data_IF_464720210714
#
_entry.id   IF_464720210714
#
_cell.length_a   1.000
_cell.length_b   1.000
_cell.length_c   1.000
_cell.angle_alpha   90.00
_cell.angle_beta   90.00
_cell.angle_gamma   90.00
#
_symmetry.space_group_name_H-M   'P 1'
#
loop_
_entity.id
_entity.type
_entity.pdbx_description
1 polymer ?
#
# COMPACT_ATOMS: atom_id res chain seq x y z
N UNK A 1 6.22 -9.37 8.61
CA UNK A 1 4.76 -10.13 8.32
C UNK A 1 4.11 -9.21 7.11
N UNK A 2 4.13 -10.17 5.87
CA UNK A 2 3.28 -9.26 4.68
C UNK A 2 2.16 -10.01 4.91
N UNK A 3 0.86 -8.63 4.82
CA UNK A 3 -0.44 -9.01 5.19
C UNK A 3 -1.01 -8.97 3.30
N UNK A 4 -1.29 -9.52 2.00
CA UNK A 4 -1.86 -9.54 0.80
C UNK A 4 -3.54 -9.77 1.26
N UNK A 5 -4.18 -8.10 0.72
CA UNK A 5 -5.06 -7.85 0.92
C UNK A 5 -5.94 -8.17 -0.27
N UNK A 6 -7.13 -8.90 -0.72
CA UNK A 6 -7.93 -8.93 -2.05
C UNK A 6 -8.58 -7.77 -2.77
N UNK A 7 -8.84 -7.81 -3.89
CA UNK A 7 -9.64 -6.62 -4.36
C UNK A 7 -8.41 -5.78 -4.72
N UNK A 8 -8.37 -5.53 -6.37
CA UNK A 8 -7.53 -4.24 -7.05
C UNK A 8 -8.29 -3.47 -8.50
N UNK A 9 -7.97 -2.61 -7.88
CA UNK A 9 -8.88 -0.92 -8.93
C UNK A 9 -8.21 -1.30 -10.12
N UNK A 10 -6.78 -1.44 -10.84
CA UNK A 10 -5.78 -1.76 -11.48
C UNK A 10 -5.46 -2.74 -12.31
N UNK A 11 -5.24 -2.94 -13.28
CA UNK A 11 -5.00 -3.79 -13.88
C UNK A 11 -3.56 -3.72 -14.90
N UNK A 12 -2.49 -3.67 -14.43
CA UNK A 12 -1.54 -3.46 -14.81
C UNK A 12 -0.73 -5.12 -15.07
N UNK A 13 -0.06 -4.18 -16.59
CA UNK A 13 0.15 -5.27 -17.45
C UNK A 13 1.35 -6.40 -16.89
N UNK A 14 2.52 -5.82 -16.10
CA UNK A 14 3.13 -6.66 -15.14
C UNK A 14 2.56 -7.01 -13.64
N UNK A 15 1.34 -7.25 -13.31
CA UNK A 15 0.79 -7.54 -12.27
C UNK A 15 1.47 -8.95 -12.05
N UNK A 16 2.28 -9.07 -10.60
CA UNK A 16 2.95 -10.73 -9.51
C UNK A 16 1.74 -11.41 -8.95
N UNK A 17 0.99 -10.82 -8.91
CA UNK A 17 -0.60 -10.73 -8.08
C UNK A 17 -2.23 -10.95 -8.99
N UNK A 18 -2.15 -11.49 -10.34
CA UNK A 18 -3.45 -10.99 -10.97
C UNK A 18 -4.53 -11.84 -10.13
N UNK A 19 -4.15 -12.79 -9.50
CA UNK A 19 -5.58 -13.12 -8.54
C UNK A 19 -5.80 -12.70 -7.68
N UNK A 20 -5.34 -11.06 -6.73
CA UNK A 20 -5.73 -10.44 -6.26
C UNK A 20 -7.18 -9.08 -6.53
N UNK A 21 -6.76 -9.06 -7.90
CA UNK A 21 -8.10 -8.50 -8.93
C UNK A 21 -9.35 -8.30 -8.17
N UNK A 22 -9.81 -9.57 -8.18
CA UNK A 22 -10.96 -9.88 -8.09
C UNK A 22 -11.55 -9.86 -6.24
N UNK A 23 -11.99 -8.60 -6.00
CA UNK A 23 -12.52 -8.91 -4.34
C UNK A 23 -13.46 -10.42 -4.25
N UNK A 24 -13.80 -10.47 -5.48
CA UNK A 24 -15.10 -11.73 -4.96
C UNK A 24 -14.28 -13.52 -4.82
N UNK A 25 -12.73 -13.71 -4.92
CA UNK A 25 -12.30 -14.19 -5.20
C UNK A 25 -11.59 -14.86 -3.71
N UNK A 26 -12.07 -13.92 -2.67
CA UNK A 26 -11.69 -14.14 -1.48
C UNK A 26 -11.49 -15.92 -0.89
N UNK A 27 -10.37 -15.95 -0.23
CA UNK A 27 -9.80 -17.05 0.50
C UNK A 27 -10.37 -16.98 1.50
N UNK A 28 -10.20 -16.07 2.63
CA UNK A 28 -10.30 -16.02 3.56
C UNK A 28 -11.02 -14.82 4.47
N UNK A 29 -12.02 -14.57 5.09
CA UNK A 29 -12.19 -13.23 5.55
C UNK A 29 -12.17 -13.25 7.46
N UNK A 30 -11.72 -12.45 7.66
CA UNK A 30 -10.88 -12.42 9.21
C UNK A 30 -10.81 -11.02 9.36
N UNK A 31 -11.92 -10.43 10.66
CA UNK A 31 -11.73 -9.49 11.42
C UNK A 31 -10.64 -8.85 11.86
N UNK A 32 -9.81 -7.32 11.98
CA UNK A 32 -8.54 -7.03 12.00
C UNK A 32 -7.94 -7.57 13.08
N UNK A 33 -8.83 -7.90 13.98
CA UNK A 33 -8.24 -8.40 15.49
C UNK A 33 -8.00 -10.02 15.13
N UNK A 34 -8.61 -11.11 14.86
CA UNK A 34 -8.10 -12.21 14.12
C UNK A 34 -7.38 -12.42 13.54
N UNK A 35 -6.69 -11.23 12.01
CA UNK A 35 -5.78 -11.55 11.39
C UNK A 35 -4.55 -10.69 12.43
N UNK A 36 -4.53 -10.00 13.30
CA UNK A 36 -3.78 -9.84 14.19
C UNK A 36 -3.36 -10.64 14.75
N UNK A 37 -3.84 -11.62 15.34
CA UNK A 37 -3.55 -12.53 16.24
C UNK A 37 -2.64 -13.34 15.23
N UNK A 38 -3.43 -13.56 14.15
CA UNK A 38 -2.66 -14.38 13.63
C UNK A 38 -1.25 -14.29 13.03
N UNK A 39 -0.59 -13.09 13.04
CA UNK A 39 0.29 -12.51 12.21
C UNK A 39 1.23 -12.44 13.91
N UNK A 40 0.49 -11.63 14.54
CA UNK A 40 1.39 -11.87 15.70
C UNK A 40 1.82 -13.45 16.67
N UNK A 41 1.58 -14.38 16.02
CA UNK A 41 2.55 -15.34 16.57
C UNK A 41 3.62 -15.65 15.60
N UNK A 42 4.25 -14.92 14.56
CA UNK A 42 5.39 -14.59 13.67
C UNK A 42 5.88 -13.35 14.53
N UNK A 43 5.77 -12.89 15.80
CA UNK A 43 6.87 -11.44 16.21
C UNK A 43 7.88 -12.08 16.64
N UNK A 44 8.29 -13.34 16.51
CA UNK A 44 9.92 -13.36 16.99
C UNK A 44 10.76 -13.56 15.51
N UNK A 45 9.84 -13.38 14.54
CA UNK A 45 11.04 -12.75 13.09
C UNK A 45 11.44 -11.30 12.92
N UNK A 46 10.89 -10.37 13.82
CA UNK A 46 10.19 -9.40 14.22
C UNK A 46 10.79 -8.56 14.90
N UNK A 47 11.41 -8.88 15.90
CA UNK A 47 12.34 -8.59 17.27
C UNK A 47 13.96 -9.58 17.24
N UNK A 48 14.36 -9.14 17.32
CA UNK A 48 15.82 -9.20 17.66
C UNK A 48 16.64 -9.11 19.17
N UNK A 49 17.01 -10.14 19.70
CA UNK A 49 17.38 -9.50 21.23
C UNK A 49 16.18 -8.76 22.21
N UNK A 50 15.14 -8.76 21.78
CA UNK A 50 13.73 -8.26 22.36
C UNK A 50 13.89 -6.96 22.08
N UNK A 51 14.47 -6.11 20.73
CA UNK A 51 14.56 -5.05 20.35
C UNK A 51 13.60 -5.15 18.96
N UNK A 52 12.84 -4.53 18.84
CA UNK A 52 11.88 -4.36 17.24
C UNK A 52 13.18 -4.20 16.29
N UNK A 53 12.68 -5.13 15.71
CA UNK A 53 13.56 -5.13 13.92
C UNK A 53 12.79 -5.72 12.78
N UNK A 54 11.51 -5.06 12.95
CA UNK A 54 10.87 -5.42 11.49
C UNK A 54 9.16 -4.93 11.90
N UNK A 55 8.35 -5.22 11.55
CA UNK A 55 7.04 -5.12 11.56
C UNK A 55 6.00 -5.87 10.92
N UNK A 56 5.10 -5.25 10.94
CA UNK A 56 3.68 -5.51 9.62
C UNK A 56 4.17 -4.47 8.17
N UNK A 57 3.77 -5.44 6.91
CA UNK A 57 3.19 -4.63 6.09
C UNK A 57 1.98 -5.30 5.31
N UNK A 58 1.38 -3.83 5.24
CA UNK A 58 0.08 -4.61 4.49
C UNK A 58 0.01 -4.03 2.78
N UNK A 59 -0.39 -5.04 2.64
CA UNK A 59 0.00 -5.20 0.40
C UNK A 59 -1.32 -5.89 -0.21
N UNK A 60 -1.05 -6.06 -1.65
CA UNK A 60 -2.07 -7.39 -1.79
C UNK A 60 -2.21 -6.86 -3.45
N UNK A 61 -3.79 -6.69 -3.85
CA UNK A 61 -4.58 -5.60 -4.70
C UNK A 61 -4.13 -4.29 -4.39
N UNK A 62 -4.93 -3.55 -3.74
CA UNK A 62 -4.80 -2.48 -3.00
C UNK A 62 -5.29 -2.04 -2.00
N UNK A 63 -4.54 -1.50 -0.82
CA UNK A 63 -4.93 -1.90 0.55
C UNK A 63 -5.99 -0.61 1.03
N UNK A 64 -5.74 0.67 0.04
CA UNK A 64 -7.18 1.68 0.32
C UNK A 64 -8.28 1.63 -0.30
N UNK A 65 -8.55 -0.03 -1.24
CA UNK A 65 -9.45 -0.38 -1.23
C UNK A 65 -10.78 -1.06 0.26
N UNK A 66 -9.98 -1.38 1.26
CA UNK A 66 -10.18 -1.77 2.86
C UNK A 66 -9.59 -1.23 3.61
N UNK A 67 -9.63 0.29 3.74
CA UNK A 67 -9.03 1.41 4.20
C UNK A 67 -9.72 1.57 6.28
N UNK A 68 -10.85 1.00 5.99
CA UNK A 68 -11.00 0.97 7.35
C UNK A 68 -11.18 -0.29 8.11
N UNK A 69 -11.00 -1.53 7.45
CA UNK A 69 -10.09 -2.85 7.73
C UNK A 69 -8.22 -2.63 8.31
N UNK A 70 -7.71 -2.12 7.29
CA UNK A 70 -6.42 -1.61 7.72
C UNK A 70 -5.64 -0.47 8.04
N UNK A 71 -7.07 0.54 9.15
CA UNK A 71 -6.98 1.03 10.13
C UNK A 71 -6.95 0.83 11.81
N UNK A 72 -8.15 -0.03 11.50
CA UNK A 72 -8.32 -0.96 12.89
C UNK A 72 -6.82 -1.98 12.79
N UNK A 73 -6.42 -2.80 11.96
CA UNK A 73 -5.34 -3.45 11.96
C UNK A 73 -4.01 -2.85 12.11
N UNK A 74 -3.84 -2.06 11.87
CA UNK A 74 -2.34 -1.05 12.42
C UNK A 74 -2.78 -0.45 13.79
N UNK A 75 -3.98 -0.03 13.87
CA UNK A 75 -4.05 0.58 15.43
C UNK A 75 -3.95 -0.61 16.21
N UNK A 76 -4.50 -1.78 16.31
CA UNK A 76 -4.06 -3.11 17.04
C UNK A 76 -2.29 -3.29 16.98
N UNK A 77 -1.95 -3.24 15.90
CA UNK A 77 -0.30 -3.58 15.92
C UNK A 77 0.36 -2.38 16.82
N UNK A 78 -0.28 -1.06 16.64
CA UNK A 78 1.11 0.20 17.23
C UNK A 78 0.10 -0.05 18.67
N UNK A 79 -0.67 -0.22 19.38
CA UNK A 79 -0.86 -0.74 20.59
C UNK A 79 0.22 -2.08 21.30
N UNK A 80 0.50 -2.52 20.23
CA UNK A 80 1.65 -3.94 20.42
C UNK A 80 2.63 -3.18 19.99
N UNK A 81 3.60 -2.32 20.02
CA UNK A 81 4.42 -1.84 19.40
C UNK A 81 5.28 -2.17 18.29
N UNK A 82 4.22 -2.49 17.15
CA UNK A 82 4.66 -3.01 16.58
C UNK A 82 4.93 -2.10 14.86
N UNK A 83 5.71 -2.06 14.22
CA UNK A 83 5.83 -1.17 12.80
C UNK A 83 4.68 -1.70 11.92
N UNK A 84 4.15 -0.14 11.48
CA UNK A 84 2.99 -0.89 10.31
C UNK A 84 3.87 -0.26 9.10
N UNK A 85 3.89 -0.53 8.34
CA UNK A 85 4.29 -0.20 6.50
C UNK A 85 2.89 -0.50 5.82
N UNK A 86 2.40 0.85 5.16
CA UNK A 86 1.35 0.73 3.87
C UNK A 86 2.42 0.43 2.71
N UNK A 87 1.79 -0.84 2.05
CA UNK A 87 2.57 -0.50 0.59
C UNK A 87 1.05 -0.72 -0.46
N UNK A 88 1.27 0.53 -1.02
CA UNK A 88 -0.12 0.86 -1.94
C UNK A 88 0.32 1.26 -3.67
N UNK A 89 -0.42 1.36 -4.22
CA UNK A 89 -0.17 2.02 -5.56
C UNK A 89 -0.95 3.21 -5.29
N UNK A 90 -1.58 3.72 -3.97
CA UNK A 90 -2.47 5.32 -4.45
C UNK A 90 -3.89 5.19 -5.20
N UNK A 91 -3.84 4.02 -6.23
CA UNK A 91 -4.88 4.28 -6.86
C UNK A 91 -6.26 4.69 -6.57
N UNK A 92 -6.34 4.49 -5.46
CA UNK A 92 -7.83 4.65 -4.79
C UNK A 92 -7.74 6.22 -3.49
N UNK A 93 -6.79 6.14 -3.60
CA UNK A 93 -6.59 8.07 -2.94
C UNK A 93 -7.51 8.93 -3.43
N UNK A 94 -8.18 9.68 -2.68
CA UNK A 94 -8.80 10.68 -3.03
C UNK A 94 -8.87 11.60 -1.59
N UNK A 95 -8.67 13.45 -1.87
CA UNK A 95 -9.39 14.21 -1.23
C UNK A 95 -10.74 14.41 -0.83
N UNK A 96 -11.55 13.84 -1.25
CA UNK A 96 -12.60 13.68 -1.22
C UNK A 96 -13.27 13.16 0.26
N UNK A 97 -14.00 13.82 0.71
CA UNK A 97 -14.81 12.86 2.19
C UNK A 97 -15.80 11.85 1.73
N UNK A 98 -15.89 10.68 2.11
CA UNK A 98 -15.49 10.79 3.67
C UNK A 98 -14.21 10.03 3.28
N UNK A 99 -13.91 9.56 2.35
CA UNK A 99 -12.09 8.64 2.37
C UNK A 99 -11.44 10.04 2.41
N UNK A 100 -11.08 11.05 2.56
CA UNK A 100 -9.98 11.72 3.33
C UNK A 100 -9.44 12.11 4.39
N UNK A 101 -10.54 11.89 5.39
CA UNK A 101 -10.98 11.98 6.88
C UNK A 101 -10.33 10.55 6.96
N UNK A 102 -10.57 9.58 6.73
CA UNK A 102 -10.30 8.13 6.26
C UNK A 102 -8.32 8.01 6.75
N UNK A 103 -8.27 8.23 5.34
CA UNK A 103 -7.22 8.62 4.75
C UNK A 103 -6.21 8.99 6.10
N UNK A 104 -6.35 10.48 6.62
CA UNK A 104 -5.72 10.89 7.77
C UNK A 104 -5.79 10.19 8.36
N UNK A 105 -6.66 9.56 9.45
CA UNK A 105 -6.39 8.48 10.42
C UNK A 105 -5.85 7.32 10.10
N UNK A 106 -6.05 6.93 9.19
CA UNK A 106 -4.86 5.57 8.49
C UNK A 106 -3.46 6.08 9.11
N UNK A 107 -3.05 7.08 8.43
CA UNK A 107 -1.65 8.10 8.00
C UNK A 107 -1.19 7.78 9.92
N UNK A 108 -2.10 8.16 11.05
CA UNK A 108 -1.85 7.96 12.55
C UNK A 108 -0.91 6.94 12.46
N UNK A 109 -1.69 6.10 12.27
CA UNK A 109 -1.06 4.64 12.57
C UNK A 109 -0.18 4.16 11.99
N UNK A 110 0.09 4.53 10.86
CA UNK A 110 0.98 4.09 9.91
C UNK A 110 2.10 4.58 9.86
N UNK A 111 3.63 3.77 10.06
CA UNK A 111 4.81 4.23 10.09
C UNK A 111 5.73 4.47 8.79
N UNK A 112 5.58 3.94 7.69
CA UNK A 112 6.42 3.55 6.16
C UNK A 112 5.30 3.97 5.21
N UNK A 113 4.91 4.56 4.31
CA UNK A 113 4.47 4.16 3.18
C UNK A 113 5.60 3.49 1.85
N UNK A 114 5.32 2.58 1.73
CA UNK A 114 5.80 2.67 0.07
C UNK A 114 4.93 2.76 -0.67
N UNK A 115 5.07 3.54 -1.52
CA UNK A 115 4.06 4.17 -2.64
C UNK A 115 5.00 3.53 -4.06
N UNK A 116 3.84 2.89 -4.83
CA UNK A 116 4.38 2.09 -6.14
C UNK A 116 4.10 3.32 -7.69
N UNK A 117 5.20 4.20 -7.86
CA UNK A 117 5.03 5.11 -8.48
C UNK A 117 5.08 4.48 -10.07
N UNK A 118 4.24 3.89 -11.26
CA UNK A 118 4.44 2.87 -11.66
C UNK A 118 4.91 3.71 -13.22
N UNK A 119 4.36 5.11 -13.60
CA UNK A 119 4.63 5.91 -14.59
C UNK A 119 4.44 7.16 -14.23
N UNK A 120 5.06 8.00 -14.26
CA UNK A 120 4.72 9.52 -14.59
C UNK A 120 4.32 10.67 -15.23
N UNK A 121 4.77 9.88 -17.04
CA UNK A 121 3.35 10.03 -17.62
C UNK A 121 2.22 9.50 -17.37
N UNK A 122 0.66 10.57 -17.60
CA UNK A 122 -0.38 10.03 -17.52
C UNK A 122 -0.76 9.02 -18.48
N UNK A 123 -0.83 9.37 -19.64
CA UNK A 123 -1.31 8.52 -20.72
C UNK A 123 -0.73 6.88 -20.87
N UNK A 124 0.71 6.91 -20.85
CA UNK A 124 1.56 5.66 -20.48
C UNK A 124 0.93 5.13 -19.04
N UNK A 125 0.64 5.77 -18.10
CA UNK A 125 0.65 5.16 -16.39
C UNK A 125 -0.95 4.69 -17.19
N UNK A 126 -1.83 4.87 -17.97
CA UNK A 126 -3.33 4.43 -18.46
C UNK A 126 -3.22 3.41 -19.02
N UNK A 127 -1.79 3.17 -20.24
CA UNK A 127 -1.83 2.12 -21.53
C UNK A 127 -1.29 1.00 -20.32
N UNK A 128 -0.52 1.19 -19.52
CA UNK A 128 0.06 0.61 -18.81
C UNK A 128 -0.60 -0.41 -17.69
N UNK A 129 -1.61 0.24 -16.96
CA UNK A 129 -2.07 0.13 -15.77
C UNK A 129 -4.23 0.34 -15.78
N UNK A 130 -4.70 0.55 -17.03
CA UNK A 130 -5.29 0.66 -17.04
C UNK A 130 -6.28 2.25 -16.44
N UNK A 131 -5.20 2.89 -15.78
CA UNK A 131 -5.76 3.84 -14.86
C UNK A 131 -4.95 5.82 -15.31
N UNK A 132 -5.26 6.47 -14.91
CA UNK A 132 -4.30 7.38 -14.78
C UNK A 132 -3.77 7.23 -13.96
N UNK A 133 -2.49 8.38 -13.56
CA UNK A 133 -1.96 8.88 -11.97
C UNK A 133 -1.72 9.55 -11.39
N UNK A 134 -2.88 10.59 -11.72
CA UNK A 134 -3.50 11.83 -11.04
C UNK A 134 -3.50 11.58 -8.95
N UNK A 135 -4.85 10.59 -9.09
CA UNK A 135 -4.61 9.92 -8.03
C UNK A 135 -3.25 9.84 -6.97
N UNK A 136 -2.37 8.93 -7.59
CA UNK A 136 -1.30 8.90 -7.22
C UNK A 136 0.03 9.61 -7.05
N UNK A 137 0.03 10.65 -7.75
CA UNK A 137 0.61 12.04 -7.62
C UNK A 137 0.18 12.60 -6.52
N UNK A 138 -1.42 12.97 -6.38
CA UNK A 138 -1.85 13.42 -5.54
C UNK A 138 -1.18 13.08 -3.74
N UNK A 139 -1.65 11.60 -3.99
CA UNK A 139 -1.32 10.80 -2.47
C UNK A 139 -0.10 11.30 -2.37
N UNK A 140 1.24 11.30 -2.73
CA UNK A 140 2.86 11.49 -2.79
C UNK A 140 2.82 13.19 -2.32
N UNK A 141 2.35 13.71 -3.19
CA UNK A 141 2.13 15.53 -2.37
C UNK A 141 1.71 15.84 -1.03
N UNK A 142 0.74 15.13 -0.52
CA UNK A 142 -0.39 14.76 0.53
C UNK A 142 0.90 14.55 1.60
N UNK A 143 1.52 13.23 1.03
CA UNK A 143 2.36 12.34 2.32
C UNK A 143 3.93 13.14 2.13
N UNK A 144 4.28 14.19 1.53
CA UNK A 144 4.70 14.63 1.56
C UNK A 144 4.72 16.48 1.95
N UNK A 145 3.57 16.88 2.26
CA UNK A 145 3.10 17.94 2.69
C UNK A 145 2.91 17.74 4.30
N UNK A 146 2.57 16.05 4.81
CA UNK A 146 2.44 16.13 6.26
C UNK A 146 3.56 15.51 7.07
N UNK A 147 4.86 15.49 6.18
CA UNK A 147 6.03 14.84 6.43
C UNK A 147 6.41 13.43 6.72
N UNK A 148 5.41 12.50 6.02
CA UNK A 148 4.99 10.95 5.97
C UNK A 148 6.13 10.61 5.51
N UNK A 149 7.24 9.42 6.47
CA UNK A 149 8.35 8.97 6.13
C UNK A 149 7.50 7.73 4.94
N UNK A 150 8.29 8.13 3.34
CA UNK A 150 7.42 7.31 2.60
C UNK A 150 8.57 6.92 1.30
N UNK A 151 8.37 5.56 0.99
CA UNK A 151 9.59 5.17 -0.68
C UNK A 151 8.83 5.22 -1.45
N UNK A 152 9.69 6.41 -2.42
CA UNK A 152 8.50 5.69 -4.09
C UNK A 152 9.54 4.89 -4.35
N UNK A 153 8.51 3.74 -4.98
CA UNK A 153 9.15 2.50 -5.57
C UNK A 153 8.50 2.64 -7.18
N UNK A 154 9.77 2.15 -7.67
CA UNK A 154 9.11 1.68 -9.33
C UNK A 154 9.71 0.64 -10.04
N UNK A 155 8.89 -0.72 -10.66
CA UNK A 155 9.18 -1.31 -11.18
C UNK A 155 10.02 -1.35 -12.99
N UNK A 156 10.97 -1.55 -12.99
CA UNK A 156 12.07 -1.20 -14.19
C UNK A 156 11.03 -2.52 -14.96
N UNK A 157 10.78 -2.54 -16.00
CA UNK A 157 9.98 -3.59 -16.97
C UNK A 157 10.79 -3.00 -18.65
N UNK A 158 11.85 -4.22 -18.99
CA UNK A 158 12.63 -3.79 -20.30
C UNK A 158 11.33 -3.07 -21.26
N UNK A 159 11.26 -2.24 -22.09
CA UNK A 159 10.99 -2.03 -23.17
C UNK A 159 9.19 -1.64 -22.98
N UNK A 160 8.82 -1.36 -21.55
CA UNK A 160 7.85 -0.74 -20.83
C UNK A 160 8.06 0.59 -19.56
N UNK A 161 9.12 0.17 -18.71
CA UNK A 161 8.83 1.06 -17.35
C UNK A 161 10.53 1.94 -17.26
N UNK A 162 11.36 1.32 -18.45
CA UNK A 162 12.88 1.34 -18.35
C UNK A 162 13.76 2.81 -19.13
N UNK A 163 12.18 3.50 -19.67
CA UNK A 163 12.92 4.23 -20.04
C UNK A 163 13.72 5.34 -19.24
N UNK A 164 15.00 5.97 -19.70
CA UNK A 164 15.84 6.79 -18.43
C UNK A 164 15.45 8.09 -18.25
N UNK A 165 14.96 8.70 -19.14
CA UNK A 165 14.28 9.88 -19.31
C UNK A 165 12.88 10.20 -17.89
N UNK A 166 11.86 8.81 -18.41
CA UNK A 166 11.05 9.17 -17.24
C UNK A 166 11.46 8.36 -16.07
N UNK A 167 12.26 7.54 -15.81
CA UNK A 167 13.30 7.38 -14.65
C UNK A 167 13.98 8.15 -13.61
N UNK A 168 14.33 9.36 -14.74
CA UNK A 168 14.96 10.47 -14.26
C UNK A 168 14.03 11.82 -13.66
N UNK A 169 12.68 11.57 -14.04
CA UNK A 169 11.62 12.98 -13.60
C UNK A 169 10.44 12.12 -12.63
N UNK A 170 10.73 10.81 -11.85
CA UNK A 170 10.08 10.53 -10.55
C UNK A 170 10.89 10.48 -9.55
#
# INVERSE_FOLDING_TARGET
YVLFLQGCNMRCKYCHNPETWDPAAEKMSLSPQQMFDKAYRYRNYWTKKGQPNGGITVSGGEPLLQIDFVTEFFSIAKAHGVHTTLDSCGSAFSRKEPFFSKFQKLMEVTDLVMLDLKQTDSEKHKELTGRDNANILDMARYLSEIGKPMWIRRVLVPGLTDDPAAVSSA
#
